data_IF_996281086670
#
_entry.id   IF_996281086670
#
_cell.length_a   1.000
_cell.length_b   1.000
_cell.length_c   1.000
_cell.angle_alpha   90.00
_cell.angle_beta   90.00
_cell.angle_gamma   90.00
#
_symmetry.space_group_name_H-M   'P 1'
#
loop_
_entity.id
_entity.type
_entity.pdbx_description
1 polymer ?
#
# COMPACT_ATOMS: atom_id res chain seq x y z
N UNK A 1 31.24 -7.21 16.34
CA UNK A 1 30.24 -7.47 15.54
C UNK A 1 29.37 -6.27 14.85
N UNK A 2 29.76 -6.35 13.85
CA UNK A 2 29.19 -5.01 12.91
C UNK A 2 27.48 -4.75 12.70
N UNK A 3 27.35 -3.81 13.19
CA UNK A 3 26.07 -3.41 13.24
C UNK A 3 25.69 -2.90 11.89
N UNK A 4 24.93 -3.70 11.16
CA UNK A 4 24.54 -3.24 9.81
C UNK A 4 23.59 -2.12 9.53
N UNK A 5 22.73 -1.86 10.15
CA UNK A 5 22.33 -0.56 10.97
C UNK A 5 22.12 -0.41 11.97
N UNK A 6 22.51 1.27 12.63
CA UNK A 6 22.55 1.49 14.06
C UNK A 6 20.96 0.62 14.44
N UNK A 7 20.77 0.06 15.74
CA UNK A 7 19.61 0.22 16.48
C UNK A 7 18.97 1.53 16.56
N UNK A 8 19.43 3.01 16.93
CA UNK A 8 18.88 4.27 16.98
C UNK A 8 17.78 4.33 15.76
N UNK A 9 18.40 4.60 14.28
CA UNK A 9 18.39 4.54 13.18
C UNK A 9 16.73 3.27 12.82
N UNK A 10 17.27 2.61 13.04
CA UNK A 10 16.02 0.78 12.64
C UNK A 10 14.80 1.43 13.64
N UNK A 11 15.27 1.94 14.71
CA UNK A 11 13.64 2.31 15.40
C UNK A 11 13.51 3.24 15.40
N UNK A 12 13.87 4.23 14.85
CA UNK A 12 13.17 5.59 14.21
C UNK A 12 12.85 4.97 13.14
N UNK A 13 13.47 4.18 11.94
CA UNK A 13 12.78 4.12 10.73
C UNK A 13 11.60 3.48 11.34
N UNK A 14 11.44 2.27 11.80
CA UNK A 14 10.08 1.25 12.03
C UNK A 14 9.57 2.40 12.48
N UNK A 15 9.67 2.63 13.28
CA UNK A 15 8.11 4.15 13.84
C UNK A 15 7.23 5.04 12.91
N UNK A 16 8.25 5.32 12.08
CA UNK A 16 8.06 6.34 10.77
C UNK A 16 7.50 5.50 9.75
N UNK A 17 7.95 4.15 9.74
CA UNK A 17 7.65 3.27 8.50
C UNK A 17 5.78 2.69 8.79
N UNK A 18 5.78 2.61 10.38
CA UNK A 18 4.54 1.97 10.95
C UNK A 18 3.42 2.82 10.84
N UNK A 19 4.13 4.22 11.72
CA UNK A 19 2.98 5.38 11.09
C UNK A 19 2.64 5.76 9.77
N UNK A 20 3.42 5.77 8.50
CA UNK A 20 2.94 5.64 7.13
C UNK A 20 2.00 4.88 6.72
N UNK A 21 2.32 3.48 7.44
CA UNK A 21 1.54 2.43 7.17
C UNK A 21 0.55 2.26 7.60
N UNK A 22 0.23 2.72 8.74
CA UNK A 22 -1.26 3.22 9.48
C UNK A 22 -2.19 4.35 9.08
N UNK A 23 -1.42 5.25 7.94
CA UNK A 23 -2.46 5.92 7.33
C UNK A 23 -2.85 5.82 6.39
N UNK A 24 -4.39 6.16 6.75
CA UNK A 24 -5.58 5.42 5.78
C UNK A 24 -5.00 6.16 4.32
N UNK A 25 -5.38 5.27 3.01
CA UNK A 25 -4.99 5.20 1.89
C UNK A 25 -5.34 3.78 0.51
N UNK A 26 -5.15 4.18 -0.16
CA UNK A 26 -5.35 2.89 -1.34
C UNK A 26 -4.87 1.11 -0.60
N UNK A 27 -4.02 1.47 -0.24
CA UNK A 27 -3.61 0.02 0.15
C UNK A 27 -4.50 -0.23 1.32
N UNK A 28 -4.82 0.90 2.48
CA UNK A 28 -5.42 0.44 3.53
C UNK A 28 -7.15 0.20 3.24
N UNK A 29 -7.63 1.20 1.85
CA UNK A 29 -8.77 0.85 1.36
C UNK A 29 -9.41 -0.46 0.59
N UNK A 30 -8.38 -0.66 0.08
CA UNK A 30 -8.16 -1.90 -0.64
C UNK A 30 -8.32 -3.68 0.52
N UNK A 31 -7.16 -3.51 1.45
CA UNK A 31 -7.49 -4.18 2.58
C UNK A 31 -8.80 -4.16 2.83
N UNK A 32 -9.15 -3.60 3.64
CA UNK A 32 -10.55 -3.35 3.95
C UNK A 32 -11.66 -3.60 3.66
N UNK A 33 -11.91 -3.43 1.99
CA UNK A 33 -12.16 -3.81 1.13
C UNK A 33 -12.43 -5.70 0.94
N UNK A 34 -11.17 -5.94 0.87
CA UNK A 34 -11.45 -7.32 0.31
C UNK A 34 -11.21 -8.10 2.40
N UNK A 35 -11.05 -7.58 3.24
CA UNK A 35 -11.43 -8.69 4.40
C UNK A 35 -12.65 -8.56 5.12
N UNK A 36 -13.18 -7.36 4.53
CA UNK A 36 -14.64 -7.18 4.76
C UNK A 36 -15.99 -8.03 3.80
N UNK A 37 -15.58 -8.49 2.91
CA UNK A 37 -16.06 -9.35 2.19
C UNK A 37 -15.24 -11.16 2.08
N UNK A 38 -14.10 -11.10 2.33
CA UNK A 38 -13.96 -12.34 1.80
C UNK A 38 -12.89 -12.77 3.00
N UNK A 39 -13.06 -12.44 3.77
CA UNK A 39 -12.82 -12.26 5.46
C UNK A 39 -11.26 -11.89 5.78
N UNK A 40 -10.55 -12.27 7.08
CA UNK A 40 -9.32 -12.08 7.48
C UNK A 40 -8.40 -12.61 6.69
N UNK A 41 -7.85 -13.57 6.13
CA UNK A 41 -7.37 -14.25 5.39
C UNK A 41 -7.14 -13.83 4.18
N UNK A 42 -7.97 -13.09 3.88
CA UNK A 42 -8.02 -12.68 2.52
C UNK A 42 -7.45 -11.43 2.56
N UNK A 43 -7.79 -10.55 3.93
CA UNK A 43 -6.78 -8.94 3.50
C UNK A 43 -5.58 -9.38 4.16
N UNK A 44 -5.47 -10.80 4.36
CA UNK A 44 -3.79 -11.09 4.89
C UNK A 44 -2.48 -11.04 3.77
N UNK A 45 -4.16 -11.84 2.52
CA UNK A 45 -3.20 -11.53 1.31
C UNK A 45 -2.90 -10.59 0.87
N UNK A 46 -3.27 -9.50 1.08
CA UNK A 46 -3.36 -8.15 0.51
C UNK A 46 -2.00 -7.46 1.12
N UNK A 47 -1.94 -7.72 2.35
CA UNK A 47 -0.53 -7.90 3.28
C UNK A 47 0.92 -8.15 2.27
N UNK A 48 0.66 -9.89 1.86
CA UNK A 48 1.63 -10.06 1.58
C UNK A 48 1.73 -9.60 -0.06
N UNK A 49 0.90 -9.19 -0.62
CA UNK A 49 0.86 -8.69 -1.53
C UNK A 49 1.83 -6.77 -1.91
N UNK A 50 1.53 -6.67 -0.85
CA UNK A 50 1.86 -5.21 -1.18
C UNK A 50 3.40 -5.25 0.31
N UNK A 51 3.75 -6.18 0.45
CA UNK A 51 5.57 -6.32 0.68
C UNK A 51 6.17 -6.79 -0.52
N UNK A 52 5.57 -7.35 -1.87
CA UNK A 52 6.42 -7.80 -2.74
C UNK A 52 6.51 -6.10 -3.40
N UNK A 53 5.62 -5.64 -3.20
CA UNK A 53 6.15 -4.14 -3.68
C UNK A 53 7.05 -3.14 -3.00
N UNK A 54 7.08 -3.59 -1.60
CA UNK A 54 8.24 -3.23 -0.87
C UNK A 54 9.60 -3.23 -1.46
N UNK A 55 9.37 -5.30 -1.89
CA UNK A 55 10.32 -5.40 -2.30
C UNK A 55 11.35 -4.79 -3.46
N UNK A 56 10.47 -5.04 -4.18
CA UNK A 56 10.52 -4.10 -5.88
C UNK A 56 11.43 -2.53 -5.61
N UNK A 57 10.42 -1.51 -4.97
CA UNK A 57 11.03 -1.06 -4.66
C UNK A 57 12.66 -0.66 -3.95
N UNK A 58 12.75 -1.52 -3.00
CA UNK A 58 14.01 -1.76 -2.37
C UNK A 58 15.20 -2.42 -3.24
N UNK A 59 14.77 -3.05 -4.29
CA UNK A 59 15.84 -3.37 -5.36
C UNK A 59 16.04 -1.78 -5.99
N UNK A 60 15.02 -1.44 -7.01
CA UNK A 60 15.21 -0.30 -7.89
C UNK A 60 16.10 0.83 -7.13
N UNK A 61 15.95 0.99 -5.70
CA UNK A 61 16.96 1.30 -4.61
C UNK A 61 18.44 1.05 -4.65
N UNK A 62 18.50 -0.52 -4.24
CA UNK A 62 19.45 -0.88 -4.77
C UNK A 62 20.61 -1.15 -5.52
N UNK A 63 19.98 -0.96 -6.86
CA UNK A 63 20.73 -1.15 -7.91
C UNK A 63 19.99 0.52 -9.07
N UNK A 64 19.79 1.04 -8.43
CA UNK A 64 19.23 2.20 -9.28
C UNK A 64 19.29 3.45 -8.79
N UNK A 65 20.15 3.86 -7.71
CA UNK A 65 20.13 5.32 -7.54
C UNK A 65 21.07 5.80 -8.37
N UNK A 66 21.94 5.40 -9.31
CA UNK A 66 22.59 6.23 -10.23
C UNK A 66 22.19 6.47 -11.44
N UNK A 67 21.29 5.26 -12.12
CA UNK A 67 20.67 5.02 -13.03
C UNK A 67 19.32 5.47 -13.39
N UNK A 68 18.81 5.52 -12.24
CA UNK A 68 17.04 5.64 -11.69
C UNK A 68 17.36 7.75 -11.77
N UNK A 69 18.41 8.39 -11.31
CA UNK A 69 18.29 9.60 -11.04
C UNK A 69 17.81 10.40 -12.53
N UNK A 70 18.32 9.83 -13.44
CA UNK A 70 17.78 10.70 -14.75
C UNK A 70 16.77 10.62 -15.43
N UNK A 71 16.13 8.95 -15.01
CA UNK A 71 14.78 8.57 -15.99
C UNK A 71 14.01 8.43 -14.99
N UNK A 72 14.37 9.00 -13.43
CA UNK A 72 13.20 9.22 -12.36
C UNK A 72 11.87 9.90 -12.39
N UNK A 73 12.18 11.29 -13.01
CA UNK A 73 11.47 11.94 -13.36
C UNK A 73 9.81 11.39 -14.55
N UNK A 74 10.17 10.97 -15.08
CA UNK A 74 9.70 10.72 -16.35
C UNK A 74 8.98 9.37 -16.06
N UNK A 75 9.57 8.53 -15.60
CA UNK A 75 9.21 6.92 -14.92
C UNK A 75 8.21 7.76 -13.92
N UNK A 76 8.10 8.15 -12.75
CA UNK A 76 7.62 8.35 -11.77
C UNK A 76 6.19 9.63 -12.44
N UNK A 77 5.82 10.47 -13.58
CA UNK A 77 4.56 10.88 -13.91
C UNK A 77 4.44 10.08 -14.73
N UNK A 78 5.10 8.86 -14.82
CA UNK A 78 4.06 7.71 -15.74
C UNK A 78 3.25 6.86 -14.73
N UNK A 79 4.14 6.63 -13.70
CA UNK A 79 3.12 5.58 -12.81
C UNK A 79 2.28 6.38 -11.94
N UNK A 80 2.27 7.86 -11.80
CA UNK A 80 1.34 8.27 -11.16
C UNK A 80 -0.18 8.50 -11.70
N UNK A 81 -0.17 8.83 -13.73
CA UNK A 81 -0.89 8.57 -14.11
C UNK A 81 -1.46 7.13 -14.46
N UNK A 82 -1.03 6.03 -13.99
CA UNK A 82 -1.60 5.10 -14.11
C UNK A 82 -1.86 4.67 -12.60
N UNK A 83 -1.41 4.97 -11.69
CA UNK A 83 -2.06 4.74 -10.63
C UNK A 83 -3.19 5.68 -10.29
N UNK A 84 -3.50 6.69 -10.63
CA UNK A 84 -4.73 7.84 -11.11
C UNK A 84 -5.64 6.91 -11.55
N UNK A 85 -5.54 6.37 -12.78
CA UNK A 85 -6.68 5.44 -13.33
C UNK A 85 -6.49 3.95 -12.97
N UNK A 86 -6.07 3.54 -12.39
CA UNK A 86 -5.90 2.13 -11.89
C UNK A 86 -7.18 2.60 -10.37
N UNK A 87 -6.72 3.49 -9.48
CA UNK A 87 -7.66 3.87 -8.46
C UNK A 87 -8.73 4.09 -8.59
N UNK A 88 -8.95 5.35 -9.78
CA UNK A 88 -10.68 5.31 -10.32
C UNK A 88 -11.16 3.94 -10.57
N UNK A 89 -10.25 3.55 -11.61
CA UNK A 89 -11.12 2.41 -11.87
C UNK A 89 -11.90 1.35 -11.08
N UNK A 90 -10.58 1.19 -9.75
CA UNK A 90 -11.04 0.55 -8.34
C UNK A 90 -12.28 1.08 -7.82
N UNK A 91 -11.63 1.91 -7.61
CA UNK A 91 -13.28 2.94 -6.67
C UNK A 91 -14.42 2.66 -7.76
N UNK A 92 -14.35 2.61 -8.72
CA UNK A 92 -15.85 2.41 -9.46
C UNK A 92 -16.27 1.26 -9.46
N UNK A 93 -15.24 -0.20 -9.05
CA UNK A 93 -15.67 -1.05 -9.41
C UNK A 93 -16.26 -1.62 -7.48
N UNK A 94 -15.45 -1.07 -6.66
CA UNK A 94 -15.99 -1.01 -5.28
C UNK A 94 -17.35 0.26 -5.23
N UNK A 95 -17.85 1.10 -5.82
CA UNK A 95 -18.73 1.75 -6.10
C UNK A 95 -20.09 0.98 -6.10
N UNK A 96 -19.81 0.17 -7.15
CA UNK A 96 -21.30 -0.76 -8.11
C UNK A 96 -20.97 -1.71 -7.68
N UNK A 97 -20.27 -2.42 -6.55
CA UNK A 97 -20.42 -3.56 -5.77
C UNK A 97 -21.42 -4.22 -4.95
N UNK A 98 -21.85 -5.17 -4.73
CA UNK A 98 -23.16 -5.59 -3.71
C UNK A 98 -22.64 -5.30 -2.27
N UNK A 99 -22.92 -4.66 -1.27
CA UNK A 99 -22.82 -4.73 -0.37
C UNK A 99 -22.19 -5.63 0.68
N UNK A 100 -21.04 -4.45 1.47
CA UNK A 100 -20.33 -5.90 2.09
C UNK A 100 -21.27 -6.30 3.97
N UNK A 101 -20.90 -7.64 3.85
CA UNK A 101 -21.48 -8.32 5.08
C UNK A 101 -21.98 -9.48 4.66
N UNK A 102 -23.68 -9.45 4.86
CA UNK A 102 -24.34 -10.53 4.68
C UNK A 102 -24.66 -11.37 3.34
N UNK A 103 -24.70 -10.49 2.35
CA UNK A 103 -24.88 -10.53 0.33
C UNK A 103 -23.53 -11.33 0.19
N UNK A 104 -22.42 -10.37 0.88
CA UNK A 104 -21.18 -10.91 0.32
C UNK A 104 -20.73 -12.33 0.96
N UNK A 105 -21.63 -12.98 1.84
CA UNK A 105 -21.14 -14.63 2.25
C UNK A 105 -21.11 -15.49 0.74
N UNK A 106 -21.99 -14.90 0.47
CA UNK A 106 -22.21 -16.38 -0.78
C UNK A 106 -21.77 -16.03 -2.03
N UNK A 107 -20.74 -14.73 -2.11
CA UNK A 107 -19.92 -15.02 -3.32
C UNK A 107 -18.70 -15.49 -3.11
N UNK A 108 -18.33 -16.32 -4.08
CA UNK A 108 -16.77 -17.20 -3.91
C UNK A 108 -15.55 -15.94 -4.16
N UNK A 109 -14.73 -16.49 -2.99
CA UNK A 109 -13.50 -15.57 -3.04
C UNK A 109 -12.53 -15.52 -4.09
N UNK A 110 -11.89 -15.01 -4.85
CA UNK A 110 -11.07 -14.44 -5.30
C UNK A 110 -9.45 -15.62 -4.81
N UNK A 111 -9.20 -16.29 -5.67
CA UNK A 111 -7.93 -17.08 -4.97
C UNK A 111 -7.34 -16.20 -4.55
N UNK A 112 -6.15 -16.70 -3.13
CA UNK A 112 -5.05 -15.40 -2.52
C UNK A 112 -4.04 -14.86 -3.53
N UNK A 113 -3.71 -15.61 -4.63
CA UNK A 113 -2.81 -15.18 -5.44
C UNK A 113 -3.27 -14.17 -6.01
N UNK A 114 -4.42 -13.89 -6.65
CA UNK A 114 -4.70 -12.81 -7.31
C UNK A 114 -5.32 -12.13 -6.70
N UNK A 115 -5.25 -11.75 -5.51
CA UNK A 115 -5.77 -11.15 -4.43
C UNK A 115 -3.96 -10.27 -3.73
N UNK A 116 -2.91 -11.06 -3.66
CA UNK A 116 -1.98 -10.85 -3.78
C UNK A 116 -1.41 -9.94 -4.22
N UNK A 117 -1.42 -10.63 -6.17
CA UNK A 117 -1.21 -9.94 -7.06
C UNK A 117 -2.04 -8.50 -7.67
N UNK A 118 -3.03 -8.14 -7.27
CA UNK A 118 -3.43 -6.69 -7.31
C UNK A 118 -2.54 -5.99 -6.37
N UNK A 119 -3.26 -6.29 -5.25
CA UNK A 119 -2.27 -5.41 -3.78
C UNK A 119 -1.11 -5.34 -4.55
N UNK A 120 -0.29 -5.91 -4.70
CA UNK A 120 1.37 -5.54 -5.60
C UNK A 120 1.24 -4.65 -6.19
N UNK A 121 0.40 -4.71 -7.51
CA UNK A 121 -0.48 -3.83 -8.65
C UNK A 121 -0.43 -2.50 -8.02
N UNK A 122 -1.37 -2.83 -6.48
CA UNK A 122 -1.75 -1.01 -6.07
C UNK A 122 -0.09 -0.63 -5.09
N UNK A 123 0.00 -1.59 -4.47
CA UNK A 123 1.36 -0.65 -3.68
C UNK A 123 2.42 -0.23 -5.18
N UNK A 124 2.95 -0.86 -6.14
CA UNK A 124 3.67 -0.18 -6.80
C UNK A 124 2.80 1.02 -7.95
N UNK A 125 1.67 1.08 -7.72
CA UNK A 125 1.11 2.08 -8.25
C UNK A 125 0.97 2.80 -7.51
N UNK A 126 1.00 2.99 -6.01
CA UNK A 126 0.96 4.34 -4.83
C UNK A 126 1.85 4.93 -4.68
N UNK A 127 1.84 6.46 -5.36
CA UNK A 127 2.52 7.23 -5.26
C UNK A 127 3.11 7.82 -3.49
N UNK A 128 2.04 7.26 -2.45
CA UNK A 128 2.58 7.44 -1.40
C UNK A 128 3.79 6.17 -1.26
N UNK A 129 3.62 5.07 -1.39
CA UNK A 129 4.24 3.97 -0.95
C UNK A 129 5.71 4.28 -1.86
N UNK A 130 5.26 5.03 -2.96
CA UNK A 130 6.62 4.71 -3.73
C UNK A 130 7.79 6.41 -3.19
N UNK A 131 7.06 7.66 -3.01
CA UNK A 131 7.99 8.48 -2.16
C UNK A 131 8.24 7.95 -1.02
N UNK A 132 7.67 7.17 -0.07
CA UNK A 132 7.80 6.78 1.27
C UNK A 132 9.04 6.38 1.50
N UNK A 133 9.06 5.25 0.12
CA UNK A 133 10.41 4.43 0.24
C UNK A 133 11.83 5.00 -0.68
N UNK A 134 11.48 6.12 -1.75
CA UNK A 134 12.60 6.67 -1.83
C UNK A 134 12.75 8.08 -1.27
N UNK A 135 12.20 8.33 -0.27
CA UNK A 135 12.65 9.49 0.79
C UNK A 135 13.02 9.02 1.58
N UNK A 136 12.29 7.98 2.59
CA UNK A 136 12.83 7.58 4.13
C UNK A 136 13.82 6.72 4.06
N UNK A 137 13.77 5.43 3.05
CA UNK A 137 14.96 4.55 3.20
C UNK A 137 16.61 5.06 3.00
N UNK A 138 16.61 5.85 1.86
CA UNK A 138 18.31 6.42 1.21
C UNK A 138 18.24 7.15 3.00
N UNK A 139 17.39 7.86 3.66
CA UNK A 139 17.80 8.66 4.83
C UNK A 139 18.53 7.79 5.89
N UNK A 140 18.07 6.55 5.97
CA UNK A 140 18.12 5.30 7.32
C UNK A 140 19.58 4.38 6.49
N UNK A 141 20.42 5.04 5.57
CA UNK A 141 21.35 4.57 4.59
C UNK A 141 22.33 4.93 5.03
N UNK A 142 23.72 4.77 6.04
CA UNK A 142 25.14 4.97 6.35
C UNK A 142 25.54 4.50 5.25
N UNK A 143 26.28 5.91 4.45
CA UNK A 143 27.25 5.90 3.01
C UNK A 143 28.16 5.45 3.30
N UNK A 144 28.74 5.77 4.62
CA UNK A 144 30.34 5.03 4.61
C UNK A 144 30.09 3.28 4.79
N UNK A 145 29.28 3.28 4.81
CA UNK A 145 29.07 1.60 4.77
C UNK A 145 28.36 1.15 3.07
N UNK A 146 28.56 -0.54 2.71
CA UNK A 146 28.06 -0.96 1.79
C UNK A 146 26.33 -0.81 2.09
N UNK A 147 26.11 -0.18 1.23
CA UNK A 147 24.32 0.01 0.96
C UNK A 147 23.79 -1.20 0.83
N UNK A 148 24.25 -2.48 0.28
CA UNK A 148 23.29 -3.47 0.01
C UNK A 148 22.95 -4.02 1.67
N UNK A 149 23.57 -4.63 2.18
CA UNK A 149 22.95 -5.26 3.55
C UNK A 149 22.31 -4.41 4.45
N UNK A 150 22.55 -3.30 4.22
CA UNK A 150 21.80 -2.03 4.92
C UNK A 150 20.02 -1.71 4.14
N UNK A 151 19.93 -1.19 3.33
CA UNK A 151 18.39 -2.36 2.57
C UNK A 151 18.08 -3.43 2.54
N UNK A 152 19.15 -4.10 2.49
CA UNK A 152 18.09 -5.83 2.83
C UNK A 152 17.43 -5.68 3.94
N UNK A 153 18.15 -5.41 5.75
CA UNK A 153 17.76 -5.13 6.68
C UNK A 153 16.28 -4.15 6.66
N UNK A 154 16.67 -3.11 5.65
CA UNK A 154 15.50 -2.24 6.10
C UNK A 154 14.22 -2.71 5.77
N UNK A 155 14.42 -2.98 4.37
CA UNK A 155 13.32 -3.79 3.45
C UNK A 155 12.86 -4.74 4.66
N UNK A 156 13.07 -5.72 5.00
CA UNK A 156 12.60 -6.57 6.11
C UNK A 156 11.42 -6.30 7.14
N UNK A 157 12.43 -4.95 7.45
CA UNK A 157 11.33 -4.44 9.14
C UNK A 157 10.65 -3.39 8.40
N UNK A 158 10.25 -2.89 7.28
CA UNK A 158 9.93 -2.21 6.49
C UNK A 158 8.61 -3.61 6.07
N UNK A 159 9.03 -4.61 5.99
CA UNK A 159 7.84 -5.71 5.18
C UNK A 159 7.64 -6.12 6.66
N UNK A 160 7.80 -6.25 7.78
CA UNK A 160 7.15 -6.53 9.24
C UNK A 160 6.34 -5.14 9.30
N UNK A 161 6.64 -4.21 9.38
CA UNK A 161 5.81 -3.03 9.97
C UNK A 161 4.32 -2.63 8.50
N UNK A 162 4.42 -3.28 7.73
CA UNK A 162 3.20 -2.93 6.96
C UNK A 162 2.72 -4.13 6.97
N UNK A 163 2.81 -5.57 7.24
CA UNK A 163 2.29 -6.88 7.76
C UNK A 163 1.36 -6.75 8.91
N UNK A 164 2.02 -5.83 9.79
CA UNK A 164 1.61 -5.78 10.74
C UNK A 164 -0.05 -4.99 10.65
N UNK A 165 0.44 -3.69 10.25
CA UNK A 165 -0.49 -2.45 9.72
C UNK A 165 -1.66 -2.82 8.96
N UNK A 166 -1.21 -3.95 8.05
CA UNK A 166 -2.11 -4.27 6.93
C UNK A 166 -3.15 -5.83 7.90
N UNK A 167 -2.61 -6.23 8.48
CA UNK A 167 -2.94 -7.19 9.19
C UNK A 167 -4.44 -7.16 10.46
N UNK A 168 -3.93 -6.10 10.70
CA UNK A 168 -4.50 -4.81 11.97
C UNK A 168 -5.77 -4.29 10.76
N UNK A 169 -5.50 -3.63 9.69
CA UNK A 169 -6.45 -3.33 8.88
C UNK A 169 -7.35 -4.61 8.47
N UNK A 170 -6.95 -5.83 8.42
CA UNK A 170 -7.67 -6.97 8.01
C UNK A 170 -8.56 -7.54 9.08
N UNK A 171 -8.03 -7.60 10.04
CA UNK A 171 -9.01 -8.00 11.57
C UNK A 171 -10.41 -6.27 11.51
N UNK A 172 -9.94 -5.33 11.38
CA UNK A 172 -10.62 -4.48 11.58
C UNK A 172 -12.25 -4.32 10.35
N UNK A 173 -11.91 -4.85 9.18
CA UNK A 173 -12.35 -4.97 8.13
C UNK A 173 -13.05 -6.05 7.84
N UNK A 174 -12.44 -7.26 8.29
CA UNK A 174 -13.24 -8.78 8.74
C UNK A 174 -14.09 -8.16 9.99
N UNK A 175 -14.44 -7.95 10.72
CA UNK A 175 -14.71 -7.12 11.71
C UNK A 175 -16.31 -6.19 11.99
N UNK A 176 -15.92 -5.08 10.73
CA UNK A 176 -16.77 -4.09 10.18
C UNK A 176 -17.61 -5.14 9.07
N UNK A 177 -17.18 -5.96 8.11
CA UNK A 177 -18.17 -7.00 7.28
C UNK A 177 -19.03 -7.70 8.19
N UNK A 178 -18.69 -7.88 9.43
CA UNK A 178 -19.74 -8.96 10.20
C UNK A 178 -20.57 -7.85 10.99
N UNK A 179 -20.56 -6.64 11.46
CA UNK A 179 -21.15 -5.87 12.23
C UNK A 179 -22.57 -4.95 11.39
N UNK A 180 -21.63 -5.38 9.94
CA UNK A 180 -22.89 -4.36 9.21
C UNK A 180 -24.33 -5.50 8.95
N UNK A 181 -25.59 -4.66 9.34
CA UNK A 181 -26.46 -5.23 9.37
C UNK A 181 -27.74 -5.66 8.47
N UNK A 182 -27.31 -4.33 7.47
CA UNK A 182 -27.98 -4.93 5.88
C UNK A 182 -27.06 -4.59 4.57
N UNK A 183 -27.62 -5.03 3.88
CA UNK A 183 -27.40 -4.50 2.30
C UNK A 183 -27.16 -3.13 2.22
N UNK A 184 -28.20 -2.13 2.19
CA UNK A 184 -28.02 -1.06 2.14
C UNK A 184 -26.96 -0.23 2.85
N UNK A 185 -26.75 -0.90 4.14
CA UNK A 185 -25.27 -0.23 5.18
C UNK A 185 -23.97 -1.03 4.23
N UNK A 186 -24.25 -1.95 4.20
CA UNK A 186 -23.05 -2.35 3.36
C UNK A 186 -22.74 -2.16 1.79
N UNK A 187 -23.67 -1.30 1.00
CA UNK A 187 -22.97 -0.48 -0.02
C UNK A 187 -22.60 1.32 0.79
N UNK A 188 -23.17 1.20 1.49
CA UNK A 188 -22.96 3.16 2.55
C UNK A 188 -21.17 2.83 2.74
N UNK A 189 -21.32 1.57 3.25
CA UNK A 189 -19.44 1.09 3.21
C UNK A 189 -18.70 1.14 2.52
N UNK A 190 -19.32 0.73 1.55
CA UNK A 190 -18.61 0.54 -0.47
C UNK A 190 -18.53 1.84 -0.69
N UNK A 191 -19.02 2.58 -0.68
CA UNK A 191 -19.14 4.22 -1.15
C UNK A 191 -18.19 4.90 -0.36
N UNK A 192 -18.05 5.00 0.82
CA UNK A 192 -16.94 5.25 1.88
C UNK A 192 -15.73 4.72 0.78
N UNK A 193 -15.46 3.82 1.28
CA UNK A 193 -14.16 2.98 0.64
C UNK A 193 -13.63 3.92 -0.65
N UNK A 194 -14.73 3.68 -1.42
CA UNK A 194 -15.04 4.17 -2.96
C UNK A 194 -13.91 5.59 -3.25
N UNK A 195 -15.24 6.69 -2.35
CA UNK A 195 -14.93 8.12 -1.77
C UNK A 195 -13.74 8.34 -1.43
N UNK A 196 -12.74 7.34 -0.36
CA UNK A 196 -11.27 7.70 -0.05
C UNK A 196 -10.20 7.23 -1.35
N UNK A 197 -11.11 6.52 -2.27
CA UNK A 197 -9.72 6.08 -3.29
C UNK A 197 -9.68 7.35 -4.25
N UNK A 198 -11.21 7.62 -4.59
CA UNK A 198 -11.40 8.76 -5.26
C UNK A 198 -10.75 10.07 -4.79
N UNK A 199 -10.61 10.26 -3.31
CA UNK A 199 -9.92 11.71 -2.83
C UNK A 199 -8.48 11.29 -3.24
N UNK A 200 -7.75 9.91 -3.20
CA UNK A 200 -6.65 9.25 -3.06
C UNK A 200 -5.78 10.03 -4.45
N UNK A 201 -7.04 9.26 -5.83
CA UNK A 201 -6.55 9.79 -6.80
C UNK A 201 -6.36 11.26 -7.67
N UNK A 202 -7.12 11.88 -6.49
CA UNK A 202 -7.34 13.76 -6.88
C UNK A 202 -6.18 14.32 -6.19
N UNK A 203 -5.84 14.01 -4.88
CA UNK A 203 -4.64 14.55 -4.12
C UNK A 203 -3.35 14.30 -5.41
N UNK A 204 -3.15 12.65 -5.83
CA UNK A 204 -2.26 12.28 -6.52
C UNK A 204 -1.89 13.01 -7.90
N UNK A 205 -3.21 13.42 -8.65
CA UNK A 205 -3.50 14.34 -9.59
C UNK A 205 -2.96 15.63 -9.09
N UNK A 206 -3.56 16.09 -8.15
CA UNK A 206 -2.81 17.36 -8.17
C UNK A 206 -1.80 17.57 -7.80
N UNK A 207 -0.90 16.64 -7.03
CA UNK A 207 0.84 16.69 -7.13
C UNK A 207 1.23 16.87 -7.75
N UNK A 208 0.86 16.66 -8.82
CA UNK A 208 1.57 16.55 -10.47
C UNK A 208 1.65 18.00 -11.19
N UNK A 209 0.89 18.83 -11.51
CA UNK A 209 0.35 19.77 -11.26
C UNK A 209 1.75 20.88 -11.22
N UNK A 210 2.21 21.32 -12.02
CA UNK A 210 3.57 22.32 -12.10
C UNK A 210 3.13 23.29 -11.04
N UNK A 211 4.10 23.78 -10.12
CA UNK A 211 4.08 25.13 -9.34
C UNK A 211 3.85 26.13 -10.11
N UNK A 212 3.56 26.65 -11.55
CA UNK A 212 3.64 27.58 -11.96
C UNK A 212 2.65 28.05 -13.10
N UNK A 213 1.16 27.94 -12.54
CA UNK A 213 0.05 28.51 -12.69
C UNK A 213 -0.22 29.36 -11.77
#
# INVERSE_FOLDING_TARGET
MFEIVSPTVLFGFCVIWLAAAMTPGANVAFTVSISSRYGFRAGVACAAGFVTGIFVYALIVAFGLSLVAQWFGPVLAIMRWVGVAYLIWLAFKIWNAPGVGAAARDVDAPGYWRIMVQAALISLTNPKAMIFVLVVVPQAVDVSRPATPQLLVLAIFASLMSLTAHSTYSALGYMLGRAVPSEKAGVWVNRLIASILIIGAIGLSVATLPENL
#
